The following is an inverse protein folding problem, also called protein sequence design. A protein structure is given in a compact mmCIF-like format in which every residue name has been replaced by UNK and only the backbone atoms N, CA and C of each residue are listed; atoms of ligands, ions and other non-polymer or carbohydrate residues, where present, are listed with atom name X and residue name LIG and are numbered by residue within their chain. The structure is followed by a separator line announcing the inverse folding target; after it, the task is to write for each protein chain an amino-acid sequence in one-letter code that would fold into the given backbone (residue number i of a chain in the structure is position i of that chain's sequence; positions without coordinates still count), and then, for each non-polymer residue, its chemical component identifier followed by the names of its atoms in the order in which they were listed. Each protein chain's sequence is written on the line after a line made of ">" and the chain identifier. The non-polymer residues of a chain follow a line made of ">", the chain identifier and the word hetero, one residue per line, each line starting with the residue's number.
data_IF_906991217988
#
_entry.id   IF_906991217988
#
_cell.length_a   1.000
_cell.length_b   1.000
_cell.length_c   1.000
_cell.angle_alpha   90.00
_cell.angle_beta   90.00
_cell.angle_gamma   90.00
#
_symmetry.space_group_name_H-M   'P 1'
#
loop_
_entity.id
_entity.type
_entity.pdbx_description
1 polymer ?
#
# COMPACT_ATOMS: atom_id res chain seq x y z
N UNK A 1 -77.35 20.05 21.31
CA UNK A 1 -76.85 20.42 20.03
C UNK A 1 -76.90 21.47 19.28
N UNK A 2 -75.87 22.16 18.74
CA UNK A 2 -74.83 21.48 18.07
C UNK A 2 -73.70 22.36 17.68
N UNK A 3 -72.50 22.34 18.29
CA UNK A 3 -71.54 23.12 17.72
C UNK A 3 -70.37 22.15 17.04
N UNK A 4 -70.70 22.36 15.91
CA UNK A 4 -69.66 22.17 14.55
C UNK A 4 -68.24 23.37 14.49
N UNK A 5 -67.30 22.85 15.37
CA UNK A 5 -66.00 23.31 15.17
C UNK A 5 -65.29 22.79 14.32
N UNK A 6 -65.12 23.39 13.00
CA UNK A 6 -64.00 23.30 11.78
C UNK A 6 -62.75 22.58 12.35
N UNK A 7 -62.25 21.71 11.64
CA UNK A 7 -61.14 21.49 11.92
C UNK A 7 -60.05 22.49 11.32
N UNK A 8 -58.76 23.02 11.97
CA UNK A 8 -57.90 23.81 11.77
C UNK A 8 -56.48 22.87 12.15
N UNK A 9 -56.47 21.95 10.95
CA UNK A 9 -55.27 21.38 11.01
C UNK A 9 -54.26 22.06 9.60
N UNK A 10 -53.39 23.22 11.15
CA UNK A 10 -52.36 23.91 10.81
C UNK A 10 -51.31 22.98 10.57
N UNK A 11 -50.91 23.12 9.31
CA UNK A 11 -49.65 22.44 9.04
C UNK A 11 -48.53 23.17 8.97
N UNK A 12 -47.86 22.66 10.58
CA UNK A 12 -46.58 23.27 10.75
C UNK A 12 -45.34 22.54 10.24
N UNK A 13 -45.04 23.56 9.02
CA UNK A 13 -44.31 23.03 7.87
C UNK A 13 -42.70 23.86 9.18
N UNK A 14 -42.23 22.41 9.73
CA UNK A 14 -40.86 22.28 10.33
C UNK A 14 -39.52 22.45 9.12
N UNK A 15 -39.04 23.10 9.05
CA UNK A 15 -37.92 23.55 8.10
C UNK A 15 -37.14 22.28 8.46
N UNK A 16 -37.00 20.93 7.89
CA UNK A 16 -35.91 19.85 8.03
C UNK A 16 -35.08 20.80 7.62
N UNK A 17 -34.05 21.13 8.43
CA UNK A 17 -32.60 21.76 8.39
C UNK A 17 -31.63 20.27 7.96
N UNK A 18 -31.62 19.86 6.68
CA UNK A 18 -30.66 19.40 6.11
C UNK A 18 -29.24 19.63 6.72
N UNK A 19 -28.94 19.47 7.74
CA UNK A 19 -27.93 19.46 7.72
C UNK A 19 -26.90 18.60 6.85
N UNK A 20 -26.43 19.21 5.93
CA UNK A 20 -25.33 18.79 4.99
C UNK A 20 -23.94 18.66 6.23
N UNK A 21 -23.41 16.86 6.34
CA UNK A 21 -22.58 17.45 7.06
C UNK A 21 -21.42 17.40 5.95
N UNK A 22 -20.98 18.47 6.21
CA UNK A 22 -19.37 18.70 5.00
C UNK A 22 -18.43 17.19 5.35
N UNK A 23 -18.44 16.45 4.67
CA UNK A 23 -17.20 15.68 4.70
C UNK A 23 -15.68 16.69 4.48
N UNK A 24 -15.35 16.45 5.23
CA UNK A 24 -13.83 17.04 5.07
C UNK A 24 -12.82 15.80 4.95
N UNK A 25 -12.81 16.02 3.76
CA UNK A 25 -11.79 14.55 3.38
C UNK A 25 -10.28 14.93 4.30
N UNK A 26 -10.05 14.21 4.99
CA UNK A 26 -8.98 14.42 6.00
C UNK A 26 -7.70 13.87 5.44
N UNK A 27 -7.41 14.82 4.72
CA UNK A 27 -5.62 14.36 3.76
C UNK A 27 -4.65 13.86 5.34
N UNK A 28 -4.82 12.62 5.32
CA UNK A 28 -3.27 11.94 6.01
C UNK A 28 -2.04 11.92 5.54
N UNK A 29 -0.94 12.26 6.37
CA UNK A 29 0.54 12.64 5.89
C UNK A 29 0.89 11.55 6.40
N UNK A 30 1.77 10.88 6.31
CA UNK A 30 2.83 9.65 6.69
C UNK A 30 4.06 10.12 5.95
N UNK A 31 4.50 9.72 7.41
CA UNK A 31 6.30 10.07 6.37
C UNK A 31 6.86 8.70 6.12
N UNK A 32 7.50 8.76 5.19
CA UNK A 32 8.53 8.02 4.37
C UNK A 32 10.09 7.76 4.48
N UNK A 33 10.68 6.51 3.77
CA UNK A 33 12.06 6.91 3.27
C UNK A 33 12.23 6.36 2.06
N UNK A 34 12.50 6.69 1.34
CA UNK A 34 13.14 6.23 0.01
C UNK A 34 14.22 5.40 0.55
N UNK A 35 13.92 4.25 -0.61
CA UNK A 35 15.02 2.77 -0.51
C UNK A 35 15.76 3.14 -1.64
N UNK A 36 14.69 2.95 -2.56
CA UNK A 36 15.18 3.12 -4.31
C UNK A 36 14.61 3.94 -5.12
N UNK A 37 14.82 4.35 -6.13
CA UNK A 37 14.53 5.31 -6.92
C UNK A 37 13.16 5.83 -7.04
N UNK A 38 12.43 4.47 -7.03
CA UNK A 38 10.62 4.35 -7.24
C UNK A 38 10.54 3.11 -5.55
N UNK A 39 11.08 2.71 -4.92
CA UNK A 39 10.60 2.28 -3.61
C UNK A 39 10.81 3.02 -2.16
N UNK A 40 9.49 2.97 -1.86
CA UNK A 40 9.63 3.92 -0.59
C UNK A 40 8.83 2.67 0.75
N UNK A 41 9.00 2.83 1.79
CA UNK A 41 8.79 2.34 3.26
C UNK A 41 8.56 3.17 4.11
N UNK A 42 7.05 2.83 4.46
CA UNK A 42 6.81 3.96 5.36
C UNK A 42 7.30 3.81 6.86
N UNK A 43 7.41 4.72 7.82
CA UNK A 43 8.53 4.85 9.12
C UNK A 43 7.90 3.78 9.88
N UNK A 44 8.38 3.45 10.56
CA UNK A 44 7.42 2.79 12.01
C UNK A 44 6.74 1.72 11.46
N UNK A 45 6.49 1.08 9.70
CA UNK A 45 5.53 0.13 9.78
C UNK A 45 6.59 -0.39 8.55
N UNK A 46 5.85 -1.83 8.29
CA UNK A 46 6.41 -3.01 7.22
C UNK A 46 5.40 -3.06 5.65
N UNK A 47 5.34 -1.36 5.50
CA UNK A 47 4.92 -1.43 4.52
C UNK A 47 5.77 -0.28 3.39
N UNK A 48 5.80 -1.14 2.06
CA UNK A 48 6.62 -0.79 0.85
C UNK A 48 5.59 -0.22 0.17
N UNK A 49 5.95 0.66 -0.36
CA UNK A 49 5.22 1.73 -1.80
C UNK A 49 6.13 1.66 -2.85
N UNK A 50 5.57 1.58 -3.99
CA UNK A 50 6.01 1.23 -5.14
C UNK A 50 5.55 2.94 -6.23
N UNK A 51 6.39 3.72 -6.52
CA UNK A 51 5.92 4.42 -7.54
C UNK A 51 6.57 4.73 -9.01
N UNK A 52 5.85 4.85 -9.81
CA UNK A 52 6.28 5.28 -10.89
C UNK A 52 6.84 6.81 -11.41
N UNK A 53 8.04 6.44 -12.03
CA UNK A 53 8.97 7.61 -12.40
C UNK A 53 9.39 8.86 -11.41
N UNK A 54 9.34 7.99 -10.57
CA UNK A 54 9.54 9.14 -9.38
C UNK A 54 11.05 9.98 -9.52
N UNK A 55 11.23 10.81 -9.46
CA UNK A 55 12.57 11.72 -9.62
C UNK A 55 13.30 11.04 -7.90
N UNK A 56 14.63 10.71 -8.22
CA UNK A 56 15.43 10.11 -7.32
C UNK A 56 15.86 11.69 -6.23
N UNK A 57 15.78 11.71 -5.03
CA UNK A 57 15.37 12.62 -3.63
C UNK A 57 17.05 13.42 -3.68
N UNK A 58 17.09 14.56 -4.30
CA UNK A 58 18.20 15.59 -3.76
C UNK A 58 18.17 15.63 -1.82
N UNK A 59 19.27 15.78 -1.43
CA UNK A 59 19.71 15.99 -0.32
C UNK A 59 18.78 16.68 0.25
N UNK A 60 18.42 16.89 1.27
CA UNK A 60 17.41 17.51 2.36
C UNK A 60 15.99 17.71 2.03
N UNK A 61 15.65 16.36 1.42
CA UNK A 61 13.61 16.61 1.13
C UNK A 61 13.64 15.57 2.21
N UNK A 62 12.50 15.81 2.74
CA UNK A 62 11.77 14.88 3.79
C UNK A 62 10.12 14.21 3.03
N UNK A 63 10.21 13.45 2.44
CA UNK A 63 9.18 12.53 1.59
C UNK A 63 8.09 12.08 2.64
N UNK A 64 6.78 12.34 2.51
CA UNK A 64 5.39 11.64 2.78
C UNK A 64 4.42 10.84 2.25
N UNK A 65 3.72 10.47 2.17
CA UNK A 65 2.83 9.41 1.52
C UNK A 65 1.49 10.47 2.37
N UNK A 66 1.08 11.19 0.96
CA UNK A 66 -0.33 11.76 1.03
C UNK A 66 -1.72 11.40 0.50
N UNK A 67 -2.18 10.57 1.61
CA UNK A 67 -3.63 9.98 0.97
C UNK A 67 -4.64 10.96 1.03
N UNK A 68 -5.28 11.18 -0.32
CA UNK A 68 -7.13 12.00 -0.13
C UNK A 68 -8.22 10.97 -0.82
N UNK A 69 -8.98 10.88 -0.84
CA UNK A 69 -10.04 9.99 -0.88
C UNK A 69 -9.97 10.15 -2.46
N UNK A 70 -9.77 11.11 -3.43
CA UNK A 70 -9.41 11.07 -4.56
C UNK A 70 -7.72 10.31 -5.23
N UNK A 71 -6.82 10.60 -3.98
CA UNK A 71 -5.79 10.54 -4.64
C UNK A 71 -4.83 9.67 -3.48
N UNK A 72 -4.10 8.56 -4.02
CA UNK A 72 -2.92 7.94 -3.23
C UNK A 72 -1.63 8.73 -4.02
N UNK A 73 -0.87 9.51 -3.45
CA UNK A 73 0.46 9.95 -3.93
C UNK A 73 1.60 10.21 -2.73
N UNK A 74 2.48 9.93 -2.85
CA UNK A 74 3.65 10.62 -2.53
C UNK A 74 4.08 11.69 -3.02
N UNK A 75 4.07 12.53 -1.82
CA UNK A 75 4.66 14.27 -1.66
C UNK A 75 5.74 14.61 -0.90
N UNK A 76 6.74 15.57 -1.18
CA UNK A 76 7.82 15.63 -0.58
C UNK A 76 7.40 17.01 -0.12
N UNK A 77 7.71 17.00 1.26
CA UNK A 77 6.89 18.45 2.14
C UNK A 77 7.98 19.63 2.11
N UNK A 78 9.05 20.11 0.60
CA UNK A 78 9.92 21.06 0.01
C UNK A 78 10.04 21.14 -1.17
N UNK A 79 9.27 20.09 -2.08
CA UNK A 79 9.82 19.75 -3.64
C UNK A 79 8.33 19.56 -4.04
N UNK A 80 8.20 20.67 -5.52
CA UNK A 80 7.07 20.27 -6.45
C UNK A 80 7.08 19.32 -7.15
N UNK A 81 7.79 17.88 -6.76
CA UNK A 81 7.58 16.95 -7.44
C UNK A 81 6.28 16.04 -7.00
N UNK A 82 6.00 15.36 -7.60
CA UNK A 82 4.62 14.56 -7.31
C UNK A 82 5.17 13.23 -7.79
N UNK A 83 4.77 11.71 -6.65
CA UNK A 83 5.60 10.74 -7.36
C UNK A 83 3.76 9.81 -7.17
N UNK A 84 3.18 9.68 -8.60
CA UNK A 84 2.20 7.91 -8.63
C UNK A 84 2.26 7.32 -7.67
N UNK A 85 1.83 6.94 -6.82
CA UNK A 85 1.79 5.24 -5.81
C UNK A 85 0.93 4.59 -6.95
N UNK A 86 2.17 3.37 -7.42
CA UNK A 86 1.50 2.59 -8.71
C UNK A 86 0.92 1.23 -7.79
N UNK A 87 1.62 0.79 -6.75
CA UNK A 87 1.59 -0.47 -6.00
C UNK A 87 1.56 -0.20 -4.33
N UNK A 88 1.17 -0.83 -3.46
CA UNK A 88 0.93 -1.23 -1.83
C UNK A 88 1.61 -2.41 -1.73
N UNK A 89 2.23 -2.57 -0.86
CA UNK A 89 2.40 -3.78 -0.19
C UNK A 89 3.01 -3.89 1.67
N UNK A 90 2.09 -4.95 2.35
CA UNK A 90 1.82 -5.18 3.62
C UNK A 90 3.01 -6.53 3.87
N UNK A 91 3.36 -6.60 4.71
CA UNK A 91 3.99 -7.65 5.51
C UNK A 91 2.83 -8.42 5.47
N UNK A 92 2.94 -9.78 5.07
CA UNK A 92 1.67 -10.87 5.23
C UNK A 92 1.79 -11.91 6.29
N UNK A 93 2.69 -11.58 7.03
CA UNK A 93 2.70 -12.14 8.71
C UNK A 93 3.88 -12.97 9.14
N UNK A 94 3.70 -13.85 9.60
CA UNK A 94 5.05 -15.20 10.00
C UNK A 94 4.37 -16.04 9.14
N UNK A 95 5.60 -16.94 9.14
CA UNK A 95 5.36 -18.28 8.03
C UNK A 95 6.76 -19.60 8.97
N UNK A 96 6.65 -20.42 8.58
CA UNK A 96 7.10 -21.92 9.09
C UNK A 96 6.84 -22.99 8.06
N UNK A 97 8.52 -23.48 7.55
CA UNK A 97 8.00 -24.33 6.45
C UNK A 97 8.89 -24.43 4.97
N UNK A 98 8.51 -25.05 4.41
CA UNK A 98 9.34 -25.39 2.67
C UNK A 98 8.35 -25.16 1.95
N UNK A 99 8.71 -24.91 1.27
CA UNK A 99 7.24 -24.61 -0.15
C UNK A 99 8.01 -24.34 -1.48
N UNK A 100 7.05 -25.61 -2.71
CA UNK A 100 8.03 -25.24 -4.20
C UNK A 100 7.27 -24.27 -4.33
N UNK A 101 7.63 -23.35 -5.14
CA UNK A 101 6.72 -21.92 -5.87
C UNK A 101 7.41 -21.39 -7.33
N UNK A 102 6.37 -21.17 -8.00
CA UNK A 102 6.87 -20.26 -9.61
C UNK A 102 6.92 -19.00 -9.13
N UNK A 103 7.92 -18.39 -9.32
CA UNK A 103 8.17 -16.97 -9.25
C UNK A 103 8.52 -16.20 -10.47
N UNK A 104 7.99 -15.24 -10.69
CA UNK A 104 8.01 -14.25 -11.65
C UNK A 104 8.85 -12.92 -10.62
N UNK A 105 9.68 -12.89 -11.89
CA UNK A 105 10.62 -11.22 -11.14
C UNK A 105 9.29 -10.04 -11.36
N UNK A 106 9.40 -9.15 -10.97
CA UNK A 106 8.37 -8.04 -10.76
C UNK A 106 9.45 -6.69 -11.25
N UNK A 107 10.35 -6.36 -10.05
CA UNK A 107 11.58 -5.01 -10.54
C UNK A 107 12.40 -5.28 -9.36
N UNK A 108 13.60 -4.96 -9.25
CA UNK A 108 14.72 -5.02 -8.75
C UNK A 108 14.68 -6.43 -7.76
N UNK A 109 14.73 -6.40 -6.73
CA UNK A 109 14.83 -7.45 -5.82
C UNK A 109 13.24 -8.25 -5.31
N UNK A 110 12.49 -7.98 -6.06
CA UNK A 110 10.87 -8.42 -5.74
C UNK A 110 10.18 -9.40 -6.80
N UNK A 111 9.88 -10.69 -6.20
CA UNK A 111 9.36 -11.50 -7.12
C UNK A 111 7.29 -11.70 -6.48
N UNK A 112 7.12 -11.98 -7.59
CA UNK A 112 5.49 -12.23 -7.62
C UNK A 112 5.77 -14.21 -6.95
N UNK A 113 5.00 -14.30 -6.60
CA UNK A 113 4.55 -16.12 -6.21
C UNK A 113 3.44 -16.55 -7.13
N UNK A 114 3.15 -17.23 -8.35
CA UNK A 114 2.46 -17.42 -9.26
C UNK A 114 0.89 -17.57 -8.57
N UNK A 115 -0.11 -17.65 -9.25
CA UNK A 115 -1.38 -18.17 -8.88
C UNK A 115 -1.58 -17.48 -7.72
N UNK A 116 -0.86 -16.55 -6.98
CA UNK A 116 -1.26 -15.85 -5.48
C UNK A 116 -0.93 -14.73 -5.80
N UNK A 117 -1.52 -13.49 -4.88
CA UNK A 117 -1.10 -12.18 -4.49
C UNK A 117 -0.08 -11.56 -3.56
N UNK A 118 0.68 -13.10 -3.27
CA UNK A 118 2.23 -12.69 -2.91
C UNK A 118 3.43 -12.37 -3.24
N UNK A 119 3.53 -11.69 -2.40
CA UNK A 119 5.37 -11.36 -2.83
C UNK A 119 6.39 -11.51 -2.28
N UNK A 120 7.38 -11.50 -2.57
CA UNK A 120 8.46 -12.30 -2.01
C UNK A 120 9.77 -10.52 -2.16
N UNK A 121 10.48 -10.32 -0.71
CA UNK A 121 11.42 -9.33 -1.09
C UNK A 121 12.78 -9.65 -0.96
N UNK A 122 13.76 -10.14 -1.99
CA UNK A 122 15.38 -10.78 -0.92
C UNK A 122 15.99 -9.59 -0.99
N UNK A 123 17.27 -9.53 -0.33
CA UNK A 123 18.21 -8.71 -0.05
C UNK A 123 19.30 -9.09 -1.09
N UNK A 124 19.25 -7.90 -2.56
CA UNK A 124 20.25 -8.27 -3.34
C UNK A 124 20.36 -9.63 -4.38
N UNK A 125 19.16 -9.74 -4.57
CA UNK A 125 19.01 -11.28 -5.43
C UNK A 125 18.62 -11.09 -6.86
N UNK A 126 18.78 -9.58 -7.29
CA UNK A 126 18.28 -9.06 -8.91
C UNK A 126 18.50 -9.75 -9.73
N UNK A 127 19.84 -11.11 -9.88
CA UNK A 127 19.92 -11.46 -10.86
C UNK A 127 19.06 -12.79 -11.63
N UNK A 128 18.13 -12.98 -11.02
CA UNK A 128 17.13 -14.21 -11.58
C UNK A 128 16.27 -14.19 -12.40
N UNK A 129 15.82 -15.08 -12.96
CA UNK A 129 14.92 -14.70 -14.41
C UNK A 129 13.43 -15.58 -13.82
N UNK A 130 12.81 -14.95 -15.03
CA UNK A 130 11.69 -15.28 -14.47
C UNK A 130 10.71 -17.02 -14.48
N UNK A 131 9.72 -17.31 -14.07
CA UNK A 131 8.73 -18.52 -14.58
C UNK A 131 9.80 -19.44 -13.88
N UNK A 132 10.62 -19.26 -12.57
CA UNK A 132 11.66 -20.43 -12.43
C UNK A 132 11.05 -20.73 -11.29
N UNK A 133 10.99 -22.53 -11.07
CA UNK A 133 10.80 -23.21 -9.99
C UNK A 133 11.47 -22.53 -8.94
N UNK A 134 10.98 -22.49 -8.06
CA UNK A 134 12.04 -22.22 -6.54
C UNK A 134 11.59 -22.41 -4.88
N UNK A 135 12.30 -23.32 -3.87
CA UNK A 135 12.31 -23.18 -2.69
C UNK A 135 12.14 -22.18 -2.14
N UNK A 136 10.64 -21.58 -1.40
CA UNK A 136 10.43 -20.76 -0.61
C UNK A 136 10.70 -21.00 1.04
N UNK A 137 12.02 -21.31 1.80
CA UNK A 137 11.87 -21.71 3.18
C UNK A 137 11.40 -20.19 4.00
N UNK A 138 10.55 -20.67 4.76
CA UNK A 138 10.58 -19.61 6.01
C UNK A 138 10.69 -19.77 7.46
N UNK A 139 10.85 -19.09 8.35
CA UNK A 139 11.24 -19.22 9.14
C UNK A 139 10.81 -17.76 10.09
N UNK A 140 9.70 -17.81 10.39
CA UNK A 140 9.09 -16.00 11.12
C UNK A 140 8.73 -15.17 9.95
N UNK A 141 9.25 -14.33 10.04
CA UNK A 141 9.11 -13.05 8.85
C UNK A 141 9.99 -13.31 7.73
N UNK A 142 11.39 -14.36 7.64
CA UNK A 142 12.47 -14.00 6.96
C UNK A 142 12.64 -15.38 6.80
N UNK A 143 14.08 -16.03 5.90
CA UNK A 143 14.08 -17.11 5.92
C UNK A 143 14.79 -16.93 4.09
N UNK A 144 14.84 -17.63 3.32
CA UNK A 144 15.69 -18.18 2.31
C UNK A 144 14.68 -18.86 0.43
N UNK A 145 15.30 -17.77 -0.31
CA UNK A 145 14.49 -18.18 -1.44
C UNK A 145 15.71 -19.38 -1.98
N UNK A 146 15.19 -20.21 -2.67
CA UNK A 146 16.43 -20.90 -3.31
C UNK A 146 16.22 -21.25 -4.37
N UNK A 147 17.15 -20.97 -5.55
CA UNK A 147 16.20 -21.01 -7.34
C UNK A 147 17.45 -21.39 -7.67
N UNK A 148 17.61 -22.21 -8.44
CA UNK A 148 18.50 -23.47 -9.24
C UNK A 148 19.97 -22.90 -8.52
N UNK A 149 19.43 -23.41 -7.24
CA UNK A 149 21.05 -23.31 -6.61
C UNK A 149 21.34 -22.33 -5.83
N UNK A 150 20.92 -21.46 -6.26
CA UNK A 150 21.04 -19.98 -5.52
C UNK A 150 20.99 -19.73 -4.38
N UNK A 151 21.20 -19.23 -3.59
CA UNK A 151 20.31 -19.11 -2.28
C UNK A 151 20.13 -17.19 -1.61
N UNK A 152 19.00 -16.81 -1.82
CA UNK A 152 18.87 -15.67 -1.61
C UNK A 152 17.81 -15.62 -0.24
N UNK A 153 18.88 -14.81 0.40
CA UNK A 153 17.90 -14.59 2.01
C UNK A 153 16.87 -13.23 1.46
N UNK A 154 15.71 -14.01 1.97
CA UNK A 154 14.78 -13.03 1.93
C UNK A 154 14.08 -12.32 3.15
N UNK A 155 13.96 -10.87 2.85
CA UNK A 155 13.15 -9.82 3.84
C UNK A 155 11.82 -10.17 4.51
N UNK A 156 11.01 -10.66 3.56
CA UNK A 156 9.84 -11.34 3.68
C UNK A 156 8.86 -11.39 2.94
N UNK A 157 7.66 -12.09 3.04
CA UNK A 157 6.59 -12.25 2.27
C UNK A 157 5.47 -11.23 2.22
N UNK A 158 4.74 -10.55 1.32
CA UNK A 158 4.27 -9.23 1.24
C UNK A 158 3.04 -10.04 0.41
N UNK A 159 1.64 -8.82 0.67
CA UNK A 159 0.57 -8.82 0.16
C UNK A 159 0.35 -7.59 -0.49
N UNK A 160 -0.30 -7.39 -1.57
CA UNK A 160 -0.62 -6.18 -2.12
C UNK A 160 -1.82 -5.65 -1.07
N UNK A 161 -1.79 -4.30 -1.04
CA UNK A 161 -2.69 -3.32 -0.52
C UNK A 161 -3.94 -2.53 -1.39
N UNK A 162 -4.66 -2.64 -1.51
CA UNK A 162 -5.59 -2.33 -2.11
C UNK A 162 -5.79 -0.89 -1.98
#
# INVERSE_FOLDING_TARGET
>A
MTMQKKYIWMFLLLPSILFVSLSHAEDFEIKVKQLEKNLFKLEGKTIFVHTQDCETMKQDQDPYLSISEASKTIRFRKAEGKCEVKRAYKLSGKGKGSYSVIIRREENDWYGIASTDSFIRTKGCASLAQGQKAILSLNGTNGTLIIAKLECQIEGVYTKIE
#
